data_IF_737585656821
#
_entry.id   IF_737585656821
#
_cell.length_a   1.000
_cell.length_b   1.000
_cell.length_c   1.000
_cell.angle_alpha   90.00
_cell.angle_beta   90.00
_cell.angle_gamma   90.00
#
_symmetry.space_group_name_H-M   'P 1'
#
loop_
_entity.id
_entity.type
_entity.pdbx_description
1 polymer ?
#
# COMPACT_ATOMS: atom_id res chain seq x y z
N UNK A 1 -25.06 23.72 9.72
CA UNK A 1 -23.96 22.74 9.63
C UNK A 1 -23.70 22.11 8.44
N UNK A 2 -22.90 21.70 7.64
CA UNK A 2 -22.07 21.05 7.00
C UNK A 2 -22.06 19.48 7.43
N UNK A 3 -23.26 18.26 7.33
CA UNK A 3 -23.00 17.02 7.97
C UNK A 3 -21.55 16.39 6.59
N UNK A 4 -20.20 16.31 7.55
CA UNK A 4 -19.52 15.70 6.54
C UNK A 4 -20.24 14.30 7.22
N UNK A 5 -20.72 13.30 5.90
CA UNK A 5 -20.25 11.86 6.73
C UNK A 5 -19.29 11.47 6.33
N UNK A 6 -19.02 10.86 7.61
CA UNK A 6 -17.90 10.18 7.69
C UNK A 6 -17.90 8.63 7.26
N UNK A 7 -16.99 8.38 5.90
CA UNK A 7 -17.06 7.41 5.64
C UNK A 7 -16.54 5.95 6.12
N UNK A 8 -16.61 4.86 7.11
CA UNK A 8 -15.98 3.84 6.87
C UNK A 8 -16.22 2.76 6.46
N UNK A 9 -14.68 2.17 6.42
CA UNK A 9 -15.07 0.37 6.06
C UNK A 9 -13.76 -0.25 5.66
N UNK A 10 -14.21 -1.39 6.52
CA UNK A 10 -13.03 -2.50 7.05
C UNK A 10 -11.52 -2.92 6.22
N UNK A 11 -12.50 -2.44 4.50
CA UNK A 11 -11.19 -2.83 3.44
C UNK A 11 -10.38 -1.68 2.90
N UNK A 12 -9.12 -1.86 2.52
CA UNK A 12 -8.48 -0.83 2.00
C UNK A 12 -8.89 -0.47 0.54
N UNK A 13 -8.90 -1.49 -0.27
CA UNK A 13 -10.07 -1.23 -1.36
C UNK A 13 -11.29 -0.29 -1.38
N UNK A 14 -12.18 -0.33 -0.33
CA UNK A 14 -13.07 0.41 -0.02
C UNK A 14 -12.58 1.43 0.22
N UNK A 15 -11.99 1.93 0.91
CA UNK A 15 -11.70 3.46 0.97
C UNK A 15 -11.13 4.23 -0.40
N UNK A 16 -10.01 3.39 -0.97
CA UNK A 16 -9.81 3.89 -2.64
C UNK A 16 -10.73 3.85 -3.22
N UNK A 17 -12.12 3.27 -3.23
CA UNK A 17 -12.89 3.25 -3.96
C UNK A 17 -13.77 4.83 -4.03
N UNK A 18 -13.97 4.74 -2.74
CA UNK A 18 -14.70 6.19 -1.64
C UNK A 18 -13.61 7.45 -2.38
N UNK A 19 -12.75 7.28 -2.08
CA UNK A 19 -11.66 8.51 -2.59
C UNK A 19 -12.01 8.68 -4.08
N UNK A 20 -11.81 7.53 -5.38
CA UNK A 20 -11.86 7.97 -6.37
C UNK A 20 -13.41 8.16 -6.97
N UNK A 21 -14.27 8.23 -6.16
CA UNK A 21 -15.86 8.76 -6.27
C UNK A 21 -15.97 10.29 -5.94
N UNK A 22 -14.96 10.71 -5.34
CA UNK A 22 -14.57 11.93 -4.59
C UNK A 22 -14.93 12.00 -3.47
N UNK A 23 -15.48 10.78 -2.90
CA UNK A 23 -15.54 10.86 -1.33
C UNK A 23 -14.31 11.25 -0.11
N UNK A 24 -13.85 12.09 -0.16
CA UNK A 24 -12.44 13.09 0.65
C UNK A 24 -11.82 12.36 0.55
N UNK A 25 -10.66 12.09 1.09
CA UNK A 25 -9.43 11.77 1.32
C UNK A 25 -9.19 10.05 2.25
N UNK A 26 -7.76 9.40 1.94
CA UNK A 26 -7.69 8.14 2.18
C UNK A 26 -6.28 7.92 2.74
N UNK A 27 -5.95 7.21 3.74
CA UNK A 27 -4.51 7.11 4.63
C UNK A 27 -4.52 5.54 3.77
N UNK A 28 -3.66 5.12 2.81
CA UNK A 28 -3.89 3.81 1.70
C UNK A 28 -2.28 3.62 1.64
N UNK A 29 -1.71 2.58 1.46
CA UNK A 29 -0.56 2.14 1.33
C UNK A 29 -0.10 2.80 -0.80
N UNK A 30 1.15 3.07 -1.05
CA UNK A 30 1.64 4.00 -1.70
C UNK A 30 1.35 3.07 -2.92
N UNK A 31 2.16 1.86 -2.43
CA UNK A 31 1.26 1.16 -3.80
C UNK A 31 0.55 0.23 -4.48
N UNK A 32 -0.96 0.91 -3.68
CA UNK A 32 -2.32 0.41 -4.04
C UNK A 32 -2.77 1.59 -4.66
N UNK A 33 -2.05 2.59 -4.87
CA UNK A 33 -2.78 3.45 -5.44
C UNK A 33 -1.57 4.09 -6.79
N UNK A 34 -0.81 3.34 -6.70
CA UNK A 34 0.06 3.86 -8.02
C UNK A 34 -0.12 4.21 -9.54
N UNK A 35 -1.47 3.46 -9.97
CA UNK A 35 -1.70 3.87 -11.25
C UNK A 35 -2.58 5.02 -11.45
N UNK A 36 -3.38 4.84 -10.34
CA UNK A 36 -4.03 6.45 -10.05
C UNK A 36 -3.57 7.40 -9.68
N UNK A 37 -2.28 7.54 -9.00
CA UNK A 37 -0.82 8.76 -8.98
C UNK A 37 -0.80 8.82 -10.20
N UNK A 38 -0.37 8.24 -11.16
CA UNK A 38 0.13 8.23 -12.31
C UNK A 38 -0.92 9.03 -13.27
N UNK A 39 -1.43 8.47 -13.47
CA UNK A 39 -2.98 8.70 -14.39
C UNK A 39 -3.37 10.19 -14.02
N UNK A 40 -3.01 10.79 -12.16
CA UNK A 40 -4.01 11.82 -11.83
C UNK A 40 -5.30 11.86 -11.51
N UNK A 41 -5.81 10.59 -11.41
CA UNK A 41 -7.10 10.22 -11.21
C UNK A 41 -7.33 10.72 -9.25
N UNK A 42 -5.91 10.76 -8.52
CA UNK A 42 -6.12 11.08 -7.32
C UNK A 42 -4.55 11.71 -7.03
N UNK A 43 -4.34 12.52 -6.37
CA UNK A 43 -3.09 13.02 -5.53
C UNK A 43 -2.71 12.72 -4.00
N UNK A 44 -1.50 12.81 -4.34
CA UNK A 44 -0.88 12.30 -2.79
C UNK A 44 -0.78 13.68 -1.73
N UNK A 45 -1.29 13.41 -0.73
CA UNK A 45 -1.38 14.55 -0.21
C UNK A 45 -0.11 14.24 1.38
N UNK A 46 0.70 13.06 1.24
CA UNK A 46 1.69 12.85 1.99
C UNK A 46 2.66 13.81 2.53
N UNK A 47 3.10 15.25 1.36
CA UNK A 47 3.97 15.98 1.30
C UNK A 47 3.01 16.51 2.57
N UNK A 48 2.26 17.03 2.44
CA UNK A 48 1.29 18.18 4.14
C UNK A 48 1.05 17.68 4.82
N UNK A 49 0.55 16.17 4.79
CA UNK A 49 -0.52 15.97 5.84
C UNK A 49 0.37 14.37 6.76
N UNK A 50 1.36 14.33 5.88
CA UNK A 50 2.54 13.46 6.68
C UNK A 50 2.35 11.70 6.08
N UNK A 51 3.37 10.70 6.27
CA UNK A 51 3.66 9.26 5.69
C UNK A 51 3.78 8.82 6.58
N UNK A 52 4.03 7.45 6.80
CA UNK A 52 4.39 6.39 7.45
C UNK A 52 4.72 5.34 6.90
N UNK A 53 6.44 5.04 6.55
CA UNK A 53 6.61 3.61 6.52
C UNK A 53 6.14 2.43 6.26
N UNK A 54 5.73 1.68 5.72
CA UNK A 54 5.17 0.56 6.27
C UNK A 54 6.07 -1.02 5.67
N UNK A 55 6.63 -1.43 6.86
CA UNK A 55 7.06 -2.67 6.73
C UNK A 55 6.53 -4.06 6.45
N UNK A 56 6.52 -4.61 5.64
CA UNK A 56 5.89 -5.85 4.60
C UNK A 56 7.00 -6.82 5.26
N UNK A 57 6.38 -7.88 6.11
CA UNK A 57 6.80 -9.32 6.50
C UNK A 57 6.64 -9.89 5.71
N UNK A 58 7.08 -11.20 5.60
CA UNK A 58 6.80 -12.45 5.60
C UNK A 58 7.20 -13.69 6.16
N UNK A 59 6.17 -14.31 7.16
CA UNK A 59 6.05 -15.05 8.00
C UNK A 59 6.09 -16.67 7.31
N UNK A 60 6.71 -17.86 8.26
CA UNK A 60 6.62 -18.65 7.59
C UNK A 60 6.30 -19.47 8.76
N UNK A 61 6.08 -21.01 8.84
CA UNK A 61 5.97 -22.18 9.74
C UNK A 61 7.62 -22.84 9.94
N UNK A 62 8.18 -22.36 11.18
CA UNK A 62 9.34 -23.36 11.19
C UNK A 62 9.62 -24.67 11.11
N UNK A 63 8.52 -25.27 11.14
CA UNK A 63 8.17 -26.54 11.40
C UNK A 63 7.83 -27.23 10.26
N UNK A 64 7.47 -26.33 8.70
CA UNK A 64 7.39 -26.60 7.92
C UNK A 64 8.45 -26.72 6.66
N UNK A 65 9.36 -27.63 6.26
CA UNK A 65 10.55 -27.52 5.58
C UNK A 65 10.12 -27.06 4.14
N UNK A 66 9.30 -26.90 3.43
CA UNK A 66 8.65 -26.39 2.36
C UNK A 66 8.31 -25.15 2.63
N UNK A 67 7.66 -24.56 3.67
CA UNK A 67 7.23 -23.03 3.70
C UNK A 67 8.69 -22.64 4.32
N UNK A 68 9.84 -22.73 4.84
CA UNK A 68 11.12 -22.34 5.18
C UNK A 68 11.73 -22.54 3.56
N UNK A 69 11.54 -23.82 2.36
CA UNK A 69 12.61 -23.56 1.33
C UNK A 69 11.89 -22.71 0.68
N UNK A 70 10.41 -22.17 0.71
CA UNK A 70 9.88 -20.96 -0.12
C UNK A 70 9.97 -19.62 0.71
N UNK A 71 10.41 -19.42 1.48
CA UNK A 71 10.75 -18.07 1.96
C UNK A 71 12.35 -18.13 1.68
N UNK A 72 13.20 -19.15 1.46
CA UNK A 72 14.03 -18.78 0.76
C UNK A 72 14.77 -18.59 -0.67
N UNK A 73 13.35 -18.67 -1.19
CA UNK A 73 13.74 -18.85 -2.39
C UNK A 73 13.11 -17.69 -2.68
N UNK A 74 12.22 -17.12 -2.07
CA UNK A 74 11.64 -15.23 -2.39
C UNK A 74 12.51 -14.51 -1.72
N UNK A 75 13.32 -14.99 -0.85
CA UNK A 75 14.07 -14.14 0.10
C UNK A 75 15.44 -13.57 -1.36
N UNK A 76 15.70 -14.75 -2.30
CA UNK A 76 16.59 -14.95 -3.63
C UNK A 76 16.12 -14.10 -4.09
N UNK A 77 14.97 -13.65 -5.09
CA UNK A 77 14.35 -12.91 -5.69
C UNK A 77 14.10 -11.57 -5.42
N UNK A 78 13.42 -11.55 -4.08
CA UNK A 78 13.26 -10.12 -3.56
C UNK A 78 14.95 -9.08 -3.43
N UNK A 79 15.97 -9.99 -3.23
CA UNK A 79 16.99 -9.40 -2.64
C UNK A 79 17.85 -9.07 -4.01
N UNK A 80 17.41 -10.00 -5.60
CA UNK A 80 17.36 -9.16 -7.03
C UNK A 80 16.49 -7.70 -7.34
N UNK A 81 15.95 -7.42 -6.65
CA UNK A 81 15.04 -6.65 -7.10
C UNK A 81 16.02 -5.23 -7.28
N UNK A 82 16.12 -4.51 -8.45
CA UNK A 82 16.35 -3.19 -8.39
C UNK A 82 15.63 -2.26 -7.27
N UNK A 83 16.80 -1.56 -6.47
CA UNK A 83 16.21 -0.47 -5.48
C UNK A 83 15.86 1.14 -6.46
N UNK A 84 15.80 0.56 -7.90
CA UNK A 84 15.09 1.91 -8.87
C UNK A 84 13.64 1.38 -9.02
N UNK A 85 12.95 0.75 -8.34
CA UNK A 85 11.20 0.00 -8.20
C UNK A 85 10.55 0.51 -7.14
N UNK A 86 11.15 1.47 -6.19
CA UNK A 86 10.57 1.98 -4.78
C UNK A 86 10.23 3.23 -5.06
N UNK A 87 10.44 4.00 -5.96
CA UNK A 87 9.96 5.17 -6.58
C UNK A 87 10.50 6.26 -5.79
N UNK A 88 10.84 7.43 -6.32
CA UNK A 88 11.26 8.79 -5.70
C UNK A 88 10.56 9.17 -3.94
N UNK A 89 10.62 9.29 -3.56
CA UNK A 89 9.94 9.69 -2.54
C UNK A 89 8.68 11.05 -2.11
#
# INVERSE_FOLDING_TARGET
>A
MSRNSLCETALSSGIKELVLKGLGLGWLPLSMCYRELESGDILSTAHHLGHEDIEMVLYANTESKTAIALIDHWQKVFALRPAELDGPP
#
